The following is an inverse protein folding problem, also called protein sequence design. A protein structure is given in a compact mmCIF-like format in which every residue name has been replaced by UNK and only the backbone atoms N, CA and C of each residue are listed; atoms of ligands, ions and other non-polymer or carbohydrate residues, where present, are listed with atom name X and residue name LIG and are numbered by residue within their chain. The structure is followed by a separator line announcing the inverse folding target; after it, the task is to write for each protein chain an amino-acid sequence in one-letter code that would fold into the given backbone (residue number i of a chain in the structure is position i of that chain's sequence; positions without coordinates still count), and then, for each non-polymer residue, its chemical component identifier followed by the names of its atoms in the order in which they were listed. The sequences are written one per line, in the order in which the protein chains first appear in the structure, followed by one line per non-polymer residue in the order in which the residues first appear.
data_IF_796742238887
#
_entry.id   IF_796742238887
#
_cell.length_a   1.000
_cell.length_b   1.000
_cell.length_c   1.000
_cell.angle_alpha   90.00
_cell.angle_beta   90.00
_cell.angle_gamma   90.00
#
_symmetry.space_group_name_H-M   'P 1'
#
loop_
_entity.id
_entity.type
_entity.pdbx_description
1 polymer ?
#
# COMPACT_ATOMS: atom_id res chain seq x y z
N UNK A 1 9.16 -0.73 -18.76
CA UNK A 1 10.39 0.16 -18.02
C UNK A 1 11.73 -0.72 -17.83
N UNK A 2 11.89 -1.28 -17.02
CA UNK A 2 13.51 -2.42 -16.75
C UNK A 2 13.90 -2.13 -17.76
N UNK A 3 13.55 -3.01 -19.08
CA UNK A 3 14.18 -3.62 -20.49
C UNK A 3 15.10 -2.29 -21.17
N UNK A 4 14.76 -1.26 -21.02
CA UNK A 4 14.63 0.33 -21.66
C UNK A 4 15.58 0.67 -20.82
N UNK A 5 15.04 1.10 -19.30
CA UNK A 5 16.16 1.74 -18.53
C UNK A 5 16.98 1.15 -17.72
N UNK A 6 17.20 -0.39 -17.30
CA UNK A 6 18.03 -1.17 -16.55
C UNK A 6 19.24 -1.80 -17.14
N UNK A 7 20.29 -0.89 -16.99
CA UNK A 7 21.62 -1.36 -18.11
C UNK A 7 22.81 -1.75 -17.18
N UNK A 8 23.29 -2.62 -17.46
CA UNK A 8 24.53 -2.83 -17.09
C UNK A 8 25.84 -1.67 -16.69
N UNK A 9 26.55 -1.51 -15.61
CA UNK A 9 27.02 -0.79 -15.31
C UNK A 9 28.54 -0.29 -16.26
N UNK A 10 29.04 -1.49 -16.44
CA UNK A 10 30.39 -2.00 -17.32
C UNK A 10 29.94 -1.65 -18.79
N UNK A 11 28.92 -2.36 -19.10
CA UNK A 11 29.16 -2.93 -21.08
C UNK A 11 27.48 -2.54 -21.38
N UNK A 12 26.51 -1.52 -21.08
CA UNK A 12 25.51 -0.83 -20.76
C UNK A 12 24.81 -2.09 -21.67
N UNK A 13 24.69 -3.49 -21.64
CA UNK A 13 23.43 -4.32 -21.75
C UNK A 13 22.95 -3.82 -21.02
N UNK A 14 21.37 -4.18 -21.47
CA UNK A 14 19.97 -4.63 -20.91
C UNK A 14 19.86 -5.55 -20.21
N UNK A 15 19.21 -5.62 -18.86
CA UNK A 15 18.88 -6.33 -17.88
C UNK A 15 18.32 -7.68 -18.93
N UNK A 16 19.05 -8.93 -18.61
CA UNK A 16 18.58 -9.98 -19.14
C UNK A 16 16.88 -10.65 -18.65
N UNK A 17 15.88 -10.75 -19.37
CA UNK A 17 14.56 -11.14 -19.20
C UNK A 17 14.43 -12.25 -18.30
N UNK A 18 15.78 -13.30 -18.15
CA UNK A 18 15.51 -14.21 -17.13
C UNK A 18 15.64 -13.41 -15.54
N UNK A 19 16.51 -12.66 -15.23
CA UNK A 19 16.45 -11.59 -14.15
C UNK A 19 15.21 -10.85 -13.96
N UNK A 20 14.67 -10.56 -14.90
CA UNK A 20 13.07 -10.05 -15.23
C UNK A 20 12.05 -10.57 -14.68
N UNK A 21 12.05 -12.14 -15.20
CA UNK A 21 11.52 -13.00 -14.51
C UNK A 21 11.38 -13.36 -12.88
N UNK A 22 12.81 -13.77 -12.91
CA UNK A 22 13.09 -13.85 -11.30
C UNK A 22 12.07 -12.80 -10.26
N UNK A 23 12.32 -11.32 -11.34
CA UNK A 23 11.97 -10.62 -10.06
C UNK A 23 10.60 -10.55 -9.99
N UNK A 24 9.70 -11.13 -10.59
CA UNK A 24 8.56 -10.93 -10.77
C UNK A 24 8.08 -12.26 -10.11
N UNK A 25 8.56 -13.03 -10.09
CA UNK A 25 8.28 -14.39 -9.00
C UNK A 25 8.51 -13.76 -7.82
N UNK A 26 9.73 -13.44 -7.68
CA UNK A 26 10.01 -12.87 -6.19
C UNK A 26 9.21 -11.62 -5.36
N UNK A 27 8.35 -11.12 -5.78
CA UNK A 27 7.76 -10.07 -6.02
C UNK A 27 6.07 -10.59 -4.81
N UNK A 28 5.90 -11.94 -5.85
CA UNK A 28 4.92 -12.50 -4.86
C UNK A 28 5.08 -13.47 -3.91
N UNK A 29 6.57 -13.38 -3.45
CA UNK A 29 6.65 -14.46 -2.73
C UNK A 29 6.25 -13.63 -1.06
N UNK A 30 5.65 -14.15 -0.14
CA UNK A 30 5.08 -13.19 0.99
C UNK A 30 4.59 -12.43 0.87
N UNK A 31 3.89 -12.03 -0.27
CA UNK A 31 2.71 -10.82 -0.85
C UNK A 31 1.74 -11.15 0.63
N UNK A 32 1.03 -12.13 0.31
CA UNK A 32 0.07 -12.50 1.71
C UNK A 32 0.30 -12.13 3.13
N UNK A 33 1.27 -12.45 3.46
CA UNK A 33 2.15 -12.17 4.71
C UNK A 33 1.85 -10.89 4.82
N UNK A 34 2.53 -9.78 3.87
CA UNK A 34 2.50 -8.79 4.24
C UNK A 34 1.09 -7.86 3.96
N UNK A 35 0.31 -8.04 3.18
CA UNK A 35 -1.09 -7.91 3.34
C UNK A 35 -1.83 -7.91 4.49
N UNK A 36 -1.42 -9.14 5.02
CA UNK A 36 -2.51 -9.28 6.53
C UNK A 36 -1.47 -8.23 7.52
N UNK A 37 -0.49 -8.18 7.24
CA UNK A 37 0.57 -7.23 8.70
C UNK A 37 -0.15 -5.82 8.38
N UNK A 38 -0.28 -5.52 7.13
CA UNK A 38 -0.91 -3.91 6.73
C UNK A 38 -2.25 -4.16 7.11
N UNK A 39 -2.78 -4.67 6.56
CA UNK A 39 -4.77 -5.02 7.03
C UNK A 39 -4.80 -5.13 8.76
N UNK A 40 -3.96 -5.43 9.20
CA UNK A 40 -3.55 -5.41 10.44
C UNK A 40 -4.16 -4.49 11.34
N UNK A 41 -2.81 -3.93 10.79
CA UNK A 41 -2.31 -2.32 11.10
C UNK A 41 -3.59 -1.33 11.14
N UNK A 42 -3.88 -1.24 9.81
CA UNK A 42 -5.00 -0.49 9.42
C UNK A 42 -6.64 -0.83 10.43
N UNK A 43 -6.85 -2.02 10.47
CA UNK A 43 -7.65 -2.15 11.55
C UNK A 43 -7.59 -1.58 12.95
N UNK A 44 -6.53 -1.71 12.98
CA UNK A 44 -6.04 -1.35 14.76
C UNK A 44 -6.15 0.24 14.68
N UNK A 45 -6.31 0.77 13.86
CA UNK A 45 -6.24 2.26 13.33
C UNK A 45 -8.03 2.32 13.38
N UNK A 46 -8.21 2.03 12.66
CA UNK A 46 -10.02 2.18 12.64
C UNK A 46 -10.48 2.00 14.07
N UNK A 47 -10.10 0.44 14.52
CA UNK A 47 -10.79 0.43 16.19
C UNK A 47 -10.21 1.18 17.11
N UNK A 48 -9.32 2.08 17.47
CA UNK A 48 -8.86 2.62 18.08
C UNK A 48 -9.64 4.36 17.62
N UNK A 49 -9.54 4.86 16.70
CA UNK A 49 -10.25 5.90 16.58
C UNK A 49 -11.87 5.53 16.48
N UNK A 50 -12.10 4.58 16.52
CA UNK A 50 -13.62 4.31 16.41
C UNK A 50 -14.33 4.48 17.77
N UNK A 51 -13.48 4.57 18.73
CA UNK A 51 -13.89 4.61 20.61
C UNK A 51 -14.66 5.60 20.79
N UNK A 52 -15.51 5.99 21.99
CA UNK A 52 -16.21 6.86 21.98
C UNK A 52 -15.60 7.84 22.41
N UNK A 53 -15.87 9.29 22.22
CA UNK A 53 -15.04 10.69 22.39
C UNK A 53 -14.05 10.55 23.53
N UNK A 54 -12.71 10.71 24.40
CA UNK A 54 -12.55 11.11 25.28
C UNK A 54 -11.93 9.47 25.84
N UNK A 55 -12.31 8.46 25.36
CA UNK A 55 -11.84 7.21 25.51
C UNK A 55 -10.68 6.74 25.05
N UNK A 56 -9.34 6.08 25.74
CA UNK A 56 -8.14 5.91 25.51
C UNK A 56 -8.06 4.39 26.18
N UNK A 57 -7.55 3.37 25.55
CA UNK A 57 -7.34 2.42 26.35
C UNK A 57 -6.66 2.40 27.58
N UNK A 58 -6.63 1.58 28.42
CA UNK A 58 -5.96 2.03 29.80
C UNK A 58 -4.90 1.16 29.44
N UNK A 59 -4.47 -0.08 28.63
CA UNK A 59 -3.67 -0.78 28.21
C UNK A 59 -3.38 -1.38 26.67
N UNK A 60 -2.64 -0.01 26.07
CA UNK A 60 -2.92 -0.09 24.46
C UNK A 60 -2.47 -1.24 24.04
N UNK A 61 -1.69 -2.13 24.54
CA UNK A 61 -0.52 -3.65 24.18
C UNK A 61 -1.82 -4.57 24.06
N UNK A 62 -2.71 -4.31 25.18
CA UNK A 62 -3.76 -5.43 25.72
C UNK A 62 -4.68 -5.09 24.10
N UNK A 63 -5.38 -4.07 24.42
CA UNK A 63 -6.17 -3.30 22.96
C UNK A 63 -5.97 -4.08 21.99
N UNK A 64 -4.28 -3.43 21.48
CA UNK A 64 -4.36 -4.16 20.11
C UNK A 64 -4.09 -5.50 19.80
N UNK A 65 -3.71 -6.98 21.04
CA UNK A 65 -4.06 -7.86 21.03
C UNK A 65 -5.20 -8.28 20.90
N UNK A 66 -6.38 -7.84 21.41
CA UNK A 66 -7.47 -7.87 21.73
C UNK A 66 -8.28 -7.90 20.11
N UNK A 67 -7.97 -6.24 19.57
CA UNK A 67 -8.32 -6.66 18.02
C UNK A 67 -8.39 -7.57 17.46
N UNK A 68 -6.85 -7.72 17.04
CA UNK A 68 -6.20 -8.08 16.47
C UNK A 68 -6.57 -9.85 16.29
N UNK A 69 -6.86 -10.42 17.82
CA UNK A 69 -7.35 -11.72 17.60
C UNK A 69 -9.03 -11.68 17.47
N UNK A 70 -9.80 -10.51 17.60
CA UNK A 70 -11.32 -10.65 17.44
C UNK A 70 -11.62 -10.38 16.17
N UNK A 71 -10.14 -9.97 15.69
CA UNK A 71 -10.53 -10.11 13.58
C UNK A 71 -9.65 -11.49 12.79
N UNK A 72 -9.05 -12.23 13.87
CA UNK A 72 -8.84 -12.99 13.56
C UNK A 72 -7.53 -13.12 12.77
N UNK A 73 -6.49 -12.72 13.17
CA UNK A 73 -5.08 -12.69 12.77
C UNK A 73 -4.52 -13.72 13.31
N UNK A 74 -3.65 -14.37 12.78
CA UNK A 74 -3.09 -15.56 12.27
C UNK A 74 -2.20 -15.73 13.70
N UNK A 75 -2.12 -16.53 14.60
CA UNK A 75 -1.00 -16.64 15.26
C UNK A 75 0.48 -16.63 14.73
N UNK A 76 1.50 -16.07 15.48
CA UNK A 76 2.83 -15.83 14.49
C UNK A 76 2.99 -14.58 13.76
N UNK A 77 1.90 -14.21 13.38
CA UNK A 77 1.90 -12.75 12.28
C UNK A 77 1.47 -11.78 13.13
N UNK A 78 2.30 -10.71 13.05
CA UNK A 78 2.40 -9.73 14.04
C UNK A 78 1.98 -8.44 13.15
N UNK A 79 1.87 -6.98 13.50
CA UNK A 79 1.59 -6.25 12.75
C UNK A 79 2.78 -5.02 12.28
N UNK A 80 2.67 -4.62 11.24
CA UNK A 80 3.85 -4.08 10.76
C UNK A 80 4.59 -2.92 11.90
N UNK A 81 3.95 -2.18 12.77
CA UNK A 81 4.59 -1.25 13.41
C UNK A 81 3.42 -1.49 14.72
N UNK A 82 4.11 -1.79 16.37
CA UNK A 82 3.36 -1.65 17.09
C UNK A 82 2.32 -0.50 17.66
N UNK A 83 0.86 -0.72 18.06
CA UNK A 83 0.13 0.01 18.08
C UNK A 83 1.03 1.83 19.33
N UNK A 84 1.60 1.08 19.82
CA UNK A 84 2.44 2.26 20.81
C UNK A 84 3.43 3.03 20.50
N UNK A 85 3.86 2.29 19.29
CA UNK A 85 5.28 3.14 18.56
C UNK A 85 4.96 3.60 16.73
N UNK A 86 3.49 3.70 16.77
CA UNK A 86 3.00 3.76 15.02
C UNK A 86 2.65 5.42 15.41
N UNK A 87 3.37 6.32 15.37
CA UNK A 87 3.69 7.72 15.10
C UNK A 87 2.77 8.35 14.02
N UNK A 88 2.67 7.49 13.27
CA UNK A 88 1.57 7.61 11.52
C UNK A 88 0.38 8.11 12.22
N UNK A 89 -0.53 7.24 12.73
CA UNK A 89 -1.55 7.06 13.29
C UNK A 89 -2.17 8.32 14.18
N UNK A 90 -0.71 8.97 15.03
CA UNK A 90 -1.04 9.73 16.17
C UNK A 90 -0.18 11.14 16.31
N UNK A 91 0.63 11.23 15.25
CA UNK A 91 1.19 12.96 14.73
C UNK A 91 0.18 13.66 13.98
N UNK A 92 -1.01 13.91 14.51
CA UNK A 92 -2.18 14.82 13.46
C UNK A 92 -3.58 13.92 13.30
N UNK A 93 -4.05 14.17 12.57
CA UNK A 93 -5.12 14.00 12.36
C UNK A 93 -5.50 12.72 10.78
N UNK A 94 -4.32 13.42 9.62
CA UNK A 94 -4.41 12.89 9.10
C UNK A 94 -4.32 11.27 8.42
N UNK A 95 -3.83 10.70 9.29
CA UNK A 95 -4.05 9.26 8.93
C UNK A 95 -5.15 8.55 10.36
N UNK A 96 -5.35 9.18 10.88
CA UNK A 96 -6.50 9.22 12.22
C UNK A 96 -8.07 8.30 11.44
N UNK A 97 -7.72 6.83 11.38
CA UNK A 97 -8.59 5.93 11.11
C UNK A 97 -8.57 5.85 9.21
N UNK A 98 -7.73 6.46 8.81
CA UNK A 98 -7.40 6.40 7.40
C UNK A 98 -5.91 5.73 7.05
N UNK A 99 -5.40 4.75 7.36
CA UNK A 99 -4.53 4.24 7.14
C UNK A 99 -4.50 3.01 6.37
N UNK A 100 -6.08 2.35 6.41
CA UNK A 100 -6.56 1.65 5.02
C UNK A 100 -5.74 2.32 3.74
N UNK A 101 -5.72 3.86 3.69
CA UNK A 101 -5.78 4.27 2.51
C UNK A 101 -4.36 3.98 1.38
N UNK A 102 -3.52 3.52 2.05
CA UNK A 102 -2.73 3.17 1.32
C UNK A 102 -2.82 1.31 0.10
N UNK A 103 -3.51 0.25 0.56
CA UNK A 103 -4.42 -0.61 -0.04
C UNK A 103 -5.35 0.09 -0.86
N UNK A 104 -6.05 1.23 -0.36
CA UNK A 104 -6.75 1.70 -2.01
C UNK A 104 -6.20 2.07 -2.66
N UNK A 105 -5.40 2.89 -2.48
CA UNK A 105 -4.33 3.70 -3.50
C UNK A 105 -3.73 2.68 -4.70
N UNK A 106 -2.95 1.75 -3.96
CA UNK A 106 -2.72 0.42 -4.53
C UNK A 106 -3.42 -0.81 -5.71
N UNK A 107 -5.16 -0.23 -4.91
CA UNK A 107 -6.12 -0.97 -6.29
C UNK A 107 -5.91 0.59 -6.81
N UNK A 108 -6.28 1.66 -6.88
CA UNK A 108 -6.34 2.48 -7.90
C UNK A 108 -5.33 2.54 -9.06
N UNK A 109 -4.03 2.38 -8.44
CA UNK A 109 -2.66 2.34 -9.17
C UNK A 109 -2.36 1.26 -9.90
N UNK A 110 -2.92 0.25 -9.48
CA UNK A 110 -3.43 -1.18 -10.64
C UNK A 110 -4.36 -0.47 -11.29
N UNK A 111 -5.59 -0.12 -11.52
CA UNK A 111 -6.44 -0.04 -12.33
C UNK A 111 -5.99 1.22 -12.93
N UNK A 112 -5.29 1.79 -12.94
CA UNK A 112 -5.34 3.35 -13.59
C UNK A 112 -3.66 2.69 -14.50
N UNK A 113 -2.88 1.76 -14.36
CA UNK A 113 -1.91 0.97 -14.82
C UNK A 113 -2.02 -0.20 -16.27
N UNK A 114 -3.72 -0.62 -15.62
CA UNK A 114 -4.36 -1.25 -16.45
C UNK A 114 -4.65 -0.55 -17.83
N UNK A 115 -5.13 0.36 -17.84
CA UNK A 115 -5.14 1.34 -19.13
C UNK A 115 -3.77 1.19 -19.65
N UNK A 116 -3.00 1.27 -19.38
CA UNK A 116 -1.32 1.50 -20.22
C UNK A 116 -0.98 0.04 -20.56
N UNK A 117 -1.61 -0.92 -19.75
CA UNK A 117 -1.41 -2.58 -20.33
C UNK A 117 -2.22 -2.76 -21.82
N UNK A 118 -4.00 -2.24 -21.58
CA UNK A 118 -4.16 -2.60 -22.49
C UNK A 118 -4.05 -2.13 -24.13
N UNK A 119 -3.38 -0.55 -24.05
CA UNK A 119 -2.72 0.42 -24.65
C UNK A 119 -1.63 -0.03 -25.71
N UNK A 120 -1.05 -1.40 -25.04
CA UNK A 120 0.21 -2.18 -25.40
C UNK A 120 1.44 -1.29 -25.32
N UNK A 121 1.54 -0.33 -24.13
CA UNK A 121 2.88 0.49 -23.62
C UNK A 121 2.19 1.12 -22.46
N UNK A 122 3.40 0.84 -21.43
CA UNK A 122 3.28 2.14 -20.41
C UNK A 122 3.92 3.14 -20.50
N UNK A 123 4.47 3.67 -21.91
CA UNK A 123 4.27 5.12 -22.48
C UNK A 123 3.79 5.53 -23.44
N UNK A 124 2.69 5.08 -23.60
CA UNK A 124 1.36 5.71 -24.24
C UNK A 124 0.95 6.80 -23.88
N UNK A 125 1.05 7.95 -24.60
CA UNK A 125 0.90 9.56 -24.59
C UNK A 125 -0.47 9.37 -24.56
N UNK A 126 -1.68 8.63 -25.15
CA UNK A 126 -2.70 9.05 -24.59
C UNK A 126 -3.12 8.95 -23.54
N UNK A 127 -2.52 7.78 -23.09
CA UNK A 127 -3.03 7.02 -21.75
C UNK A 127 -2.74 8.18 -20.51
N UNK A 128 -1.24 8.56 -21.17
CA UNK A 128 -0.40 9.14 -19.76
C UNK A 128 -1.40 10.54 -19.59
N UNK A 129 -2.07 11.09 -20.95
CA UNK A 129 -2.68 12.71 -21.03
C UNK A 129 -3.99 12.34 -20.56
N UNK A 130 -4.44 11.30 -19.81
CA UNK A 130 -5.09 10.95 -19.50
C UNK A 130 -5.62 11.03 -17.60
N UNK A 131 -4.58 10.59 -17.67
CA UNK A 131 -3.78 10.15 -16.10
C UNK A 131 -3.86 11.80 -15.46
N UNK A 132 -2.62 12.67 -16.61
CA UNK A 132 -2.24 14.00 -15.73
C UNK A 132 -3.48 14.58 -15.64
N UNK A 133 -4.63 14.93 -16.76
CA UNK A 133 -5.22 15.16 -16.94
C UNK A 133 -6.68 15.22 -15.91
N UNK A 134 -7.36 14.24 -15.62
CA UNK A 134 -8.16 13.77 -15.18
C UNK A 134 -7.68 13.01 -13.00
N UNK A 135 -6.56 12.81 -13.01
CA UNK A 135 -6.16 11.86 -11.65
C UNK A 135 -5.25 13.45 -11.08
N UNK A 136 -3.84 13.55 -11.86
CA UNK A 136 -2.65 14.48 -11.37
C UNK A 136 -3.02 15.81 -10.97
N UNK A 137 -3.91 16.32 -12.28
CA UNK A 137 -4.00 18.04 -12.50
C UNK A 137 -5.37 18.77 -11.42
N UNK A 138 -6.19 17.18 -11.70
CA UNK A 138 -7.84 17.44 -11.15
C UNK A 138 -7.55 17.54 -9.49
N UNK A 139 -6.76 16.33 -9.08
CA UNK A 139 -6.32 16.54 -7.42
C UNK A 139 -7.46 16.14 -6.84
N UNK A 140 -7.68 17.11 -5.97
CA UNK A 140 -9.13 16.80 -5.11
C UNK A 140 -10.10 17.97 -5.48
N UNK A 141 -10.06 17.79 -6.38
CA UNK A 141 -11.37 19.05 -7.00
C UNK A 141 -12.65 18.56 -7.44
N UNK A 142 -12.25 16.74 -7.86
CA UNK A 142 -13.63 16.37 -8.27
C UNK A 142 -13.95 14.90 -7.11
N UNK A 143 -15.12 14.52 -6.97
CA UNK A 143 -14.90 13.12 -6.17
C UNK A 143 -14.47 12.22 -7.27
N UNK A 144 -14.08 11.19 -6.53
CA UNK A 144 -12.78 9.86 -6.74
C UNK A 144 -14.11 9.33 -7.49
#
# INVERSE_FOLDING_TARGET
VLRRHARHVQTNEPIPDALIERLKRARRFGQAFETVRYTASALTDMAVHALPQGRVPADPVAFEAQVLRERGLPPGVGVNHRFTHFQHLFYGSSYAAGYYVYLWAEVLDADAFGAFTEAGSAFDATVAGKLLKHIYAAGDSVEP
#
